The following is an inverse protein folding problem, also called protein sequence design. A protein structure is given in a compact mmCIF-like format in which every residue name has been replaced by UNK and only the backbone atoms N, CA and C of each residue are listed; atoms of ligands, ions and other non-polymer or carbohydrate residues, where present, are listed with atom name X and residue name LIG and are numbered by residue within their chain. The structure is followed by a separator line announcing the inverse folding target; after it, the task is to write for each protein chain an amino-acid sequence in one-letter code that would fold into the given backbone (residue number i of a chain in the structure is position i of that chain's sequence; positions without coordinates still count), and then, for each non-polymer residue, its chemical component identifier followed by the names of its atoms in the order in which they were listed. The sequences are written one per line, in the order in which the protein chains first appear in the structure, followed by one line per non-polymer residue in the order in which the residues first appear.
data_IF_765476138524
#
_entry.id   IF_765476138524
#
_cell.length_a   1.000
_cell.length_b   1.000
_cell.length_c   1.000
_cell.angle_alpha   90.00
_cell.angle_beta   90.00
_cell.angle_gamma   90.00
#
_symmetry.space_group_name_H-M   'P 1'
#
loop_
_entity.id
_entity.type
_entity.pdbx_description
1 polymer ?
2 non-polymer ?
3 water ?
#
# COMPACT_ATOMS: atom_id res chain seq x y z
N UNK A 1 -15.12 -15.67 2.67
CA UNK A 1 -14.49 -14.93 1.58
C UNK A 1 -14.10 -15.85 0.40
N UNK A 2 -14.04 -15.28 -0.80
CA UNK A 2 -13.83 -16.11 -1.99
C UNK A 2 -12.42 -16.67 -2.04
N UNK A 3 -12.20 -17.57 -2.99
CA UNK A 3 -10.87 -18.11 -3.14
C UNK A 3 -9.94 -17.19 -3.90
N UNK A 4 -10.50 -16.31 -4.73
CA UNK A 4 -9.71 -15.33 -5.47
C UNK A 4 -10.29 -13.96 -5.18
N UNK A 5 -9.42 -12.99 -4.91
CA UNK A 5 -9.80 -11.59 -4.86
C UNK A 5 -8.79 -10.83 -5.69
N UNK A 6 -9.25 -9.91 -6.54
CA UNK A 6 -8.35 -9.10 -7.36
C UNK A 6 -9.05 -7.78 -7.59
N UNK A 7 -8.70 -6.79 -6.77
CA UNK A 7 -9.32 -5.49 -6.85
C UNK A 7 -9.05 -4.78 -8.17
N UNK A 8 -8.00 -5.17 -8.90
CA UNK A 8 -7.79 -4.58 -10.22
C UNK A 8 -8.95 -4.89 -11.15
N UNK A 9 -9.58 -6.04 -10.96
CA UNK A 9 -10.66 -6.47 -11.82
C UNK A 9 -11.96 -5.79 -11.44
N UNK A 10 -12.06 -5.26 -10.23
CA UNK A 10 -13.19 -4.44 -9.82
C UNK A 10 -12.91 -2.97 -10.03
N UNK A 11 -11.87 -2.64 -10.80
CA UNK A 11 -11.56 -1.26 -11.10
C UNK A 11 -11.25 -0.42 -9.89
N UNK A 12 -10.67 -1.01 -8.85
CA UNK A 12 -10.36 -0.26 -7.65
C UNK A 12 -8.87 0.04 -7.49
N UNK A 13 -8.08 -0.16 -8.54
CA UNK A 13 -6.64 0.01 -8.45
C UNK A 13 -6.17 0.89 -9.59
N UNK A 14 -5.40 1.91 -9.24
CA UNK A 14 -4.88 2.82 -10.24
C UNK A 14 -3.62 2.23 -10.85
N UNK A 15 -3.10 2.84 -11.91
CA UNK A 15 -1.88 2.31 -12.53
C UNK A 15 -0.72 2.27 -11.54
N UNK A 16 0.19 1.34 -11.79
CA UNK A 16 1.38 1.20 -10.94
C UNK A 16 2.23 2.46 -11.02
N UNK A 17 2.72 2.90 -9.86
CA UNK A 17 3.57 4.06 -9.78
C UNK A 17 5.01 3.64 -9.52
N UNK A 18 5.91 4.59 -9.73
CA UNK A 18 7.31 4.43 -9.41
C UNK A 18 7.65 5.49 -8.37
N UNK A 19 7.96 5.05 -7.16
CA UNK A 19 8.34 5.99 -6.11
C UNK A 19 9.71 6.61 -6.37
N UNK A 20 10.52 6.01 -7.22
CA UNK A 20 11.83 6.59 -7.48
C UNK A 20 12.77 6.37 -6.31
N UNK A 21 13.80 7.20 -6.25
CA UNK A 21 14.82 6.99 -5.23
C UNK A 21 14.33 7.35 -3.84
N UNK A 22 13.24 8.09 -3.74
CA UNK A 22 12.70 8.53 -2.46
C UNK A 22 12.09 7.37 -1.66
N UNK A 23 12.34 7.34 -0.36
CA UNK A 23 11.80 6.31 0.51
C UNK A 23 10.38 6.60 0.91
N UNK A 24 9.48 6.58 -0.07
CA UNK A 24 8.10 7.00 0.13
C UNK A 24 7.13 5.84 0.01
N UNK A 25 7.63 4.61 0.09
CA UNK A 25 6.76 3.46 -0.03
C UNK A 25 5.58 3.57 0.92
N UNK A 26 5.84 4.06 2.14
CA UNK A 26 4.77 4.17 3.12
C UNK A 26 3.62 5.01 2.59
N UNK A 27 3.93 6.09 1.85
CA UNK A 27 2.89 6.95 1.30
C UNK A 27 2.23 6.33 0.08
N UNK A 28 3.03 5.73 -0.80
CA UNK A 28 2.46 5.02 -1.94
C UNK A 28 1.53 3.92 -1.45
N UNK A 29 1.99 3.15 -0.45
CA UNK A 29 1.16 2.09 0.14
C UNK A 29 -0.18 2.64 0.63
N UNK A 30 -0.12 3.72 1.43
CA UNK A 30 -1.34 4.28 1.98
C UNK A 30 -2.27 4.78 0.88
N UNK A 31 -1.70 5.35 -0.17
CA UNK A 31 -2.55 5.92 -1.22
C UNK A 31 -3.32 4.83 -1.94
N UNK A 32 -2.69 3.68 -2.19
CA UNK A 32 -3.40 2.57 -2.83
C UNK A 32 -4.65 2.22 -2.05
N UNK A 33 -4.53 2.13 -0.73
CA UNK A 33 -5.68 1.76 0.08
C UNK A 33 -6.73 2.86 0.05
N UNK A 34 -6.32 4.13 -0.01
CA UNK A 34 -7.28 5.22 -0.16
C UNK A 34 -7.96 5.14 -1.52
N UNK A 35 -7.17 4.96 -2.58
CA UNK A 35 -7.76 4.82 -3.90
C UNK A 35 -8.78 3.68 -3.94
N UNK A 36 -8.45 2.55 -3.30
CA UNK A 36 -9.34 1.42 -3.35
C UNK A 36 -10.65 1.68 -2.61
N UNK A 37 -10.55 2.20 -1.39
CA UNK A 37 -11.74 2.35 -0.56
C UNK A 37 -12.65 3.44 -1.12
N UNK A 38 -12.08 4.51 -1.67
CA UNK A 38 -12.94 5.53 -2.27
C UNK A 38 -13.64 4.97 -3.50
N UNK A 39 -12.95 4.15 -4.29
CA UNK A 39 -13.66 3.43 -5.36
C UNK A 39 -14.77 2.56 -4.81
N UNK A 40 -14.48 1.80 -3.75
CA UNK A 40 -15.43 0.86 -3.20
C UNK A 40 -16.68 1.58 -2.71
N UNK A 41 -16.50 2.67 -1.94
CA UNK A 41 -17.65 3.38 -1.40
C UNK A 41 -18.37 4.25 -2.43
N UNK A 42 -17.64 4.98 -3.25
CA UNK A 42 -18.27 6.00 -4.08
C UNK A 42 -18.42 5.58 -5.54
N UNK A 43 -17.78 4.49 -5.96
CA UNK A 43 -17.80 4.08 -7.34
C UNK A 43 -16.82 4.82 -8.24
N UNK A 44 -16.08 5.80 -7.71
CA UNK A 44 -15.15 6.59 -8.50
C UNK A 44 -13.74 6.12 -8.20
N UNK A 45 -12.99 5.77 -9.24
CA UNK A 45 -11.56 5.53 -9.11
C UNK A 45 -10.83 6.83 -9.44
N UNK A 46 -10.17 7.39 -8.43
CA UNK A 46 -9.30 8.55 -8.60
C UNK A 46 -7.91 8.21 -8.10
N UNK A 47 -6.95 9.03 -8.51
CA UNK A 47 -5.61 8.97 -7.96
C UNK A 47 -5.44 10.06 -6.93
N UNK A 48 -4.81 9.72 -5.82
CA UNK A 48 -4.61 10.68 -4.74
C UNK A 48 -3.11 10.87 -4.54
N UNK A 49 -2.79 11.84 -3.70
CA UNK A 49 -1.44 12.40 -3.69
C UNK A 49 -0.56 11.67 -2.69
N UNK A 50 0.39 10.88 -3.19
CA UNK A 50 1.48 10.41 -2.34
C UNK A 50 2.31 11.59 -1.86
N UNK A 51 2.50 12.58 -2.72
CA UNK A 51 3.35 13.72 -2.35
C UNK A 51 2.80 14.45 -1.14
N UNK A 52 1.48 14.58 -1.08
CA UNK A 52 0.85 15.23 0.07
C UNK A 52 1.21 14.53 1.37
N UNK A 53 1.11 13.20 1.39
CA UNK A 53 1.50 12.47 2.60
C UNK A 53 2.98 12.65 2.88
N UNK A 54 3.80 12.57 1.84
CA UNK A 54 5.24 12.78 2.00
C UNK A 54 5.54 14.12 2.66
N UNK A 55 4.86 15.18 2.21
CA UNK A 55 5.14 16.51 2.72
C UNK A 55 4.48 16.78 4.07
N UNK A 56 3.31 16.17 4.34
CA UNK A 56 2.45 16.63 5.42
C UNK A 56 2.37 15.68 6.60
N UNK A 57 2.75 14.42 6.46
CA UNK A 57 2.76 13.52 7.59
C UNK A 57 3.99 13.82 8.43
N UNK A 58 3.78 14.54 9.53
CA UNK A 58 4.87 14.96 10.39
C UNK A 58 5.44 13.83 11.25
N UNK A 59 4.69 12.73 11.42
CA UNK A 59 5.18 11.56 12.16
C UNK A 59 6.09 10.69 11.31
N UNK A 60 6.05 10.86 10.00
CA UNK A 60 6.93 10.12 9.11
C UNK A 60 8.13 10.99 8.74
N UNK A 61 9.11 10.37 8.10
CA UNK A 61 10.38 11.02 7.78
C UNK A 61 10.57 11.26 6.28
N UNK A 62 9.50 11.63 5.60
CA UNK A 62 9.58 11.96 4.19
C UNK A 62 10.19 10.85 3.37
N UNK A 63 11.21 11.21 2.59
CA UNK A 63 11.89 10.23 1.77
C UNK A 63 12.80 9.32 2.59
N UNK A 64 12.95 9.57 3.88
CA UNK A 64 13.75 8.68 4.71
C UNK A 64 12.91 7.57 5.31
N UNK A 65 11.66 7.47 4.90
CA UNK A 65 10.77 6.43 5.38
C UNK A 65 9.66 7.00 6.24
N UNK A 66 8.73 6.13 6.57
CA UNK A 66 7.61 6.54 7.37
C UNK A 66 6.65 5.41 7.63
N UNK A 67 5.45 5.77 8.04
CA UNK A 67 4.50 4.82 8.56
C UNK A 67 3.22 4.90 7.76
N UNK A 68 2.80 3.81 7.14
CA UNK A 68 1.48 3.79 6.49
C UNK A 68 0.35 4.16 7.44
N UNK A 69 0.40 3.73 8.71
CA UNK A 69 -0.70 4.02 9.62
C UNK A 69 -0.82 5.52 9.91
N UNK A 70 0.30 6.23 10.04
CA UNK A 70 0.18 7.67 10.28
C UNK A 70 -0.28 8.40 9.03
N UNK A 71 0.19 7.99 7.85
CA UNK A 71 -0.30 8.58 6.61
C UNK A 71 -1.81 8.37 6.50
N UNK A 72 -2.27 7.20 6.92
CA UNK A 72 -3.69 6.89 6.84
C UNK A 72 -4.47 7.64 7.90
N UNK A 73 -3.84 7.87 9.05
CA UNK A 73 -4.46 8.70 10.08
C UNK A 73 -4.57 10.14 9.60
N UNK A 74 -3.54 10.62 8.88
CA UNK A 74 -3.57 11.98 8.34
C UNK A 74 -4.73 12.18 7.37
N UNK A 75 -5.02 11.17 6.54
CA UNK A 75 -6.13 11.27 5.60
C UNK A 75 -7.46 11.19 6.34
N UNK A 76 -7.50 10.44 7.45
CA UNK A 76 -8.72 10.37 8.24
C UNK A 76 -8.99 11.67 8.98
N UNK A 77 -7.94 12.33 9.45
CA UNK A 77 -8.14 13.56 10.21
C UNK A 77 -8.35 14.75 9.28
N UNK A 78 -7.54 14.87 8.25
CA UNK A 78 -7.63 16.01 7.35
C UNK A 78 -8.25 15.58 6.02
N UNK A 79 -7.55 14.80 5.24
CA UNK A 79 -8.01 14.46 3.91
C UNK A 79 -6.83 14.40 2.97
N UNK A 80 -7.12 14.28 1.69
CA UNK A 80 -6.06 14.15 0.70
C UNK A 80 -6.56 14.74 -0.61
N UNK A 81 -5.63 15.25 -1.40
CA UNK A 81 -5.94 15.87 -2.69
C UNK A 81 -5.75 14.86 -3.80
N UNK A 82 -6.29 15.22 -4.97
CA UNK A 82 -6.03 14.47 -6.18
C UNK A 82 -4.56 14.50 -6.51
N UNK A 83 -4.07 13.38 -7.02
CA UNK A 83 -2.68 13.34 -7.45
C UNK A 83 -2.38 14.44 -8.47
N UNK A 84 -3.35 14.73 -9.34
CA UNK A 84 -3.17 15.80 -10.33
C UNK A 84 -2.91 17.15 -9.67
N UNK A 85 -3.63 17.43 -8.58
CA UNK A 85 -3.55 18.73 -7.92
C UNK A 85 -2.22 18.86 -7.19
N UNK A 86 -1.67 17.72 -6.79
CA UNK A 86 -0.54 17.65 -5.87
C UNK A 86 0.34 16.52 -6.38
N UNK A 87 0.98 16.71 -7.52
CA UNK A 87 1.68 15.59 -8.17
C UNK A 87 2.93 15.19 -7.42
N UNK A 88 3.41 13.99 -7.75
CA UNK A 88 4.58 13.42 -7.11
C UNK A 88 5.84 14.08 -7.62
N UNK A 89 6.68 14.48 -6.68
CA UNK A 89 7.93 15.11 -7.03
C UNK A 89 9.14 14.29 -6.62
N UNK A 90 8.97 13.23 -5.81
CA UNK A 90 10.11 12.40 -5.47
C UNK A 90 11.05 13.00 -4.46
N UNK A 91 10.65 14.08 -3.81
CA UNK A 91 11.45 14.76 -2.82
C UNK A 91 10.47 15.34 -1.81
N UNK A 92 10.88 15.40 -0.55
CA UNK A 92 10.00 16.00 0.44
C UNK A 92 10.08 17.51 0.32
N UNK A 93 8.92 18.15 0.27
CA UNK A 93 8.91 19.60 0.32
C UNK A 93 7.94 19.97 1.43
N UNK A 94 7.64 21.25 1.56
CA UNK A 94 6.74 21.60 2.64
C UNK A 94 5.31 21.22 2.27
N UNK A 95 4.48 21.12 3.29
CA UNK A 95 3.12 20.66 3.12
C UNK A 95 2.27 21.75 2.48
N UNK A 96 1.68 21.44 1.32
CA UNK A 96 1.04 22.46 0.50
C UNK A 96 -0.46 22.21 0.38
N UNK A 97 -1.00 21.43 1.31
CA UNK A 97 -2.42 21.09 1.30
C UNK A 97 -3.28 22.35 1.22
N UNK A 98 -2.97 23.36 2.04
CA UNK A 98 -3.80 24.57 2.11
C UNK A 98 -3.80 25.33 0.79
N UNK A 99 -2.63 25.45 0.13
CA UNK A 99 -2.56 26.17 -1.14
C UNK A 99 -3.29 25.46 -2.27
N UNK A 100 -3.73 24.23 -2.08
CA UNK A 100 -4.34 23.46 -3.14
C UNK A 100 -5.83 23.27 -2.94
N UNK A 101 -6.43 24.09 -2.10
CA UNK A 101 -7.86 24.13 -1.98
C UNK A 101 -8.40 22.94 -1.21
N UNK A 102 -9.69 22.67 -1.39
CA UNK A 102 -10.37 21.69 -0.53
C UNK A 102 -9.85 20.29 -0.80
N UNK A 103 -9.73 19.50 0.27
CA UNK A 103 -9.37 18.10 0.06
C UNK A 103 -10.35 17.46 -0.91
N UNK A 104 -9.85 16.52 -1.71
CA UNK A 104 -10.71 15.80 -2.63
C UNK A 104 -11.40 14.61 -1.99
N UNK A 105 -10.92 14.16 -0.83
CA UNK A 105 -11.43 12.94 -0.23
C UNK A 105 -10.93 12.87 1.19
N UNK A 106 -11.69 12.18 2.03
CA UNK A 106 -11.37 12.07 3.45
C UNK A 106 -11.89 10.73 3.93
N UNK A 107 -11.12 10.07 4.77
CA UNK A 107 -11.54 8.82 5.36
C UNK A 107 -11.96 9.05 6.81
N UNK A 108 -12.53 8.02 7.41
CA UNK A 108 -13.08 8.15 8.75
C UNK A 108 -12.21 7.51 9.82
N UNK A 109 -11.19 6.75 9.42
CA UNK A 109 -10.27 6.21 10.39
C UNK A 109 -9.35 5.19 9.77
N UNK A 110 -8.58 4.54 10.63
CA UNK A 110 -7.58 3.55 10.25
C UNK A 110 -7.69 2.40 11.23
N UNK A 111 -7.61 1.17 10.72
CA UNK A 111 -7.59 -0.02 11.55
C UNK A 111 -6.35 -0.84 11.26
N UNK A 112 -5.93 -1.60 12.27
CA UNK A 112 -4.85 -2.56 12.16
C UNK A 112 -5.47 -3.94 11.97
N UNK A 113 -4.89 -4.70 11.05
CA UNK A 113 -5.19 -6.12 10.93
C UNK A 113 -4.46 -6.80 12.07
N UNK A 114 -5.07 -7.81 12.70
CA UNK A 114 -4.37 -8.47 13.78
C UNK A 114 -3.09 -9.08 13.23
N UNK A 115 -1.93 -8.82 13.82
CA UNK A 115 -0.69 -9.20 13.16
C UNK A 115 -0.44 -10.69 13.22
N UNK A 116 0.45 -11.14 12.35
CA UNK A 116 0.88 -12.54 12.35
C UNK A 116 -0.28 -13.51 12.17
N UNK A 117 -1.34 -13.06 11.49
CA UNK A 117 -2.54 -13.86 11.28
C UNK A 117 -2.90 -13.80 9.80
N UNK A 118 -2.71 -14.92 9.10
CA UNK A 118 -2.91 -14.91 7.66
C UNK A 118 -4.38 -14.79 7.32
N UNK A 119 -5.24 -15.47 8.07
CA UNK A 119 -6.67 -15.35 7.82
C UNK A 119 -7.17 -13.93 8.03
N UNK A 120 -6.67 -13.26 9.07
CA UNK A 120 -7.11 -11.90 9.32
C UNK A 120 -6.73 -10.99 8.16
N UNK A 121 -5.54 -11.16 7.60
CA UNK A 121 -5.14 -10.36 6.44
C UNK A 121 -6.01 -10.65 5.24
N UNK A 122 -6.23 -11.94 4.93
CA UNK A 122 -7.06 -12.29 3.78
C UNK A 122 -8.48 -11.75 3.94
N UNK A 123 -9.03 -11.88 5.14
CA UNK A 123 -10.33 -11.30 5.41
C UNK A 123 -10.34 -9.83 5.05
N UNK A 124 -9.31 -9.10 5.46
CA UNK A 124 -9.24 -7.67 5.19
C UNK A 124 -9.11 -7.40 3.69
N UNK A 125 -8.28 -8.18 2.99
CA UNK A 125 -8.09 -7.95 1.56
C UNK A 125 -9.39 -8.22 0.80
N UNK A 126 -10.14 -9.23 1.23
CA UNK A 126 -11.44 -9.47 0.62
C UNK A 126 -12.34 -8.25 0.72
N UNK A 127 -12.11 -7.38 1.70
CA UNK A 127 -12.96 -6.20 1.84
C UNK A 127 -12.44 -4.98 1.09
N UNK A 128 -11.13 -4.88 0.91
CA UNK A 128 -10.53 -3.68 0.36
C UNK A 128 -9.02 -3.86 0.32
N UNK A 129 -8.30 -3.08 -0.47
CA UNK A 129 -6.84 -3.14 -0.44
C UNK A 129 -6.30 -2.75 0.94
N UNK A 130 -5.24 -3.43 1.33
CA UNK A 130 -4.67 -3.30 2.66
C UNK A 130 -3.21 -2.89 2.51
N UNK A 131 -2.77 -2.01 3.39
CA UNK A 131 -1.37 -1.63 3.46
C UNK A 131 -0.60 -2.68 4.25
N UNK A 132 0.47 -3.22 3.67
CA UNK A 132 1.22 -4.28 4.32
C UNK A 132 2.69 -3.96 4.17
N UNK A 133 3.50 -4.59 5.02
CA UNK A 133 4.94 -4.36 4.97
C UNK A 133 5.63 -5.67 4.70
N UNK A 134 6.80 -5.59 4.11
CA UNK A 134 7.57 -6.80 3.89
C UNK A 134 9.04 -6.42 3.80
N UNK A 135 9.87 -7.46 3.83
CA UNK A 135 11.30 -7.30 3.65
C UNK A 135 11.56 -7.29 2.15
N UNK A 136 12.01 -6.16 1.65
CA UNK A 136 12.27 -6.03 0.23
C UNK A 136 13.74 -5.87 -0.07
N UNK A 137 14.59 -5.85 0.97
CA UNK A 137 16.00 -5.53 0.76
C UNK A 137 16.73 -6.66 0.05
N UNK A 138 16.29 -7.91 0.24
CA UNK A 138 16.99 -9.03 -0.37
C UNK A 138 16.97 -8.98 -1.88
N UNK A 139 18.05 -9.49 -2.48
CA UNK A 139 18.22 -9.42 -3.94
C UNK A 139 17.15 -10.23 -4.65
N UNK A 140 16.75 -11.36 -4.06
CA UNK A 140 15.69 -12.17 -4.65
C UNK A 140 14.40 -11.38 -4.82
N UNK A 141 13.98 -10.67 -3.77
CA UNK A 141 12.82 -9.79 -3.92
C UNK A 141 13.10 -8.72 -4.98
N UNK A 142 14.28 -8.13 -4.95
CA UNK A 142 14.53 -7.01 -5.86
C UNK A 142 14.53 -7.46 -7.31
N UNK A 143 15.07 -8.64 -7.60
CA UNK A 143 15.15 -9.11 -8.97
C UNK A 143 13.95 -9.94 -9.37
N UNK A 144 12.91 -9.94 -8.55
CA UNK A 144 11.68 -10.64 -8.89
C UNK A 144 11.15 -10.25 -10.26
N UNK A 145 10.87 -11.26 -11.08
CA UNK A 145 10.33 -10.99 -12.41
C UNK A 145 9.03 -11.71 -12.69
N UNK A 146 8.51 -12.47 -11.74
CA UNK A 146 7.23 -13.13 -11.95
C UNK A 146 7.19 -14.45 -11.20
N UNK A 147 6.01 -15.05 -11.20
CA UNK A 147 5.81 -16.28 -10.47
C UNK A 147 5.34 -16.00 -9.06
N UNK A 148 5.07 -17.07 -8.34
CA UNK A 148 4.73 -16.93 -6.93
C UNK A 148 6.02 -16.87 -6.16
N UNK A 149 6.22 -15.78 -5.45
CA UNK A 149 7.48 -15.53 -4.78
C UNK A 149 7.45 -16.18 -3.40
N UNK A 150 8.43 -17.04 -3.15
CA UNK A 150 8.52 -17.75 -1.89
C UNK A 150 9.72 -17.29 -1.07
N UNK A 151 10.43 -16.29 -1.55
CA UNK A 151 11.69 -15.94 -0.99
C UNK A 151 12.83 -16.40 -1.88
N UNK A 152 14.02 -16.51 -1.30
CA UNK A 152 14.33 -16.32 0.12
C UNK A 152 14.17 -14.88 0.58
N UNK A 153 13.76 -14.76 1.85
CA UNK A 153 13.73 -13.48 2.54
C UNK A 153 13.58 -13.75 4.02
N UNK A 154 14.03 -12.81 4.83
CA UNK A 154 13.77 -12.80 6.25
C UNK A 154 12.54 -11.99 6.58
N UNK A 155 12.41 -11.62 7.85
CA UNK A 155 11.30 -10.82 8.31
C UNK A 155 11.74 -9.42 8.73
N UNK A 156 12.90 -8.96 8.24
CA UNK A 156 13.37 -7.61 8.53
C UNK A 156 12.65 -6.63 7.61
N UNK A 157 11.37 -6.42 7.95
CA UNK A 157 10.48 -5.67 7.07
C UNK A 157 10.99 -4.24 6.92
N UNK A 158 10.85 -3.72 5.73
CA UNK A 158 11.49 -2.46 5.41
C UNK A 158 10.73 -1.71 4.33
N UNK A 159 9.63 -2.22 3.84
CA UNK A 159 9.06 -1.70 2.61
C UNK A 159 7.56 -1.85 2.70
N UNK A 160 6.85 -0.74 2.54
CA UNK A 160 5.40 -0.75 2.62
C UNK A 160 4.86 -0.91 1.22
N UNK A 161 3.93 -1.84 1.06
CA UNK A 161 3.29 -2.05 -0.23
C UNK A 161 1.80 -2.16 0.02
N UNK A 162 1.07 -2.69 -0.94
CA UNK A 162 -0.37 -2.80 -0.77
C UNK A 162 -0.84 -4.12 -1.33
N UNK A 163 -1.59 -4.87 -0.54
CA UNK A 163 -2.18 -6.12 -0.99
C UNK A 163 -3.53 -5.78 -1.62
N UNK A 164 -3.71 -6.16 -2.88
CA UNK A 164 -4.93 -5.84 -3.59
C UNK A 164 -5.64 -7.11 -4.05
N UNK A 165 -5.27 -8.25 -3.50
CA UNK A 165 -5.87 -9.48 -3.92
C UNK A 165 -5.13 -10.67 -3.32
N UNK A 166 -5.66 -11.85 -3.62
CA UNK A 166 -5.03 -13.08 -3.18
C UNK A 166 -5.63 -14.23 -3.95
N UNK A 167 -4.96 -15.37 -3.84
CA UNK A 167 -5.41 -16.61 -4.42
C UNK A 167 -5.16 -17.71 -3.42
N UNK A 168 -5.44 -18.95 -3.81
CA UNK A 168 -5.16 -20.09 -2.92
C UNK A 168 -3.74 -20.12 -2.36
N UNK A 169 -2.75 -19.77 -3.17
CA UNK A 169 -1.35 -19.92 -2.79
C UNK A 169 -0.59 -18.59 -2.72
N UNK A 170 -1.27 -17.47 -2.82
CA UNK A 170 -0.56 -16.20 -2.88
C UNK A 170 -1.42 -15.05 -2.41
N UNK A 171 -0.72 -13.97 -2.05
CA UNK A 171 -1.30 -12.66 -1.84
C UNK A 171 -0.77 -11.76 -2.95
N UNK A 172 -1.67 -11.02 -3.59
CA UNK A 172 -1.33 -10.16 -4.72
C UNK A 172 -0.97 -8.77 -4.20
N UNK A 173 0.24 -8.32 -4.54
CA UNK A 173 0.81 -7.09 -4.00
C UNK A 173 1.05 -6.12 -5.13
N UNK A 174 0.61 -4.87 -4.94
CA UNK A 174 0.99 -3.75 -5.79
C UNK A 174 2.24 -3.12 -5.20
N UNK A 175 3.35 -3.22 -5.92
CA UNK A 175 4.54 -2.50 -5.52
C UNK A 175 4.55 -1.12 -6.15
N UNK A 176 5.50 -0.31 -5.73
CA UNK A 176 5.65 1.06 -6.21
C UNK A 176 6.99 1.26 -6.90
N UNK A 177 7.43 0.23 -7.62
CA UNK A 177 8.72 0.27 -8.29
C UNK A 177 8.57 0.39 -9.80
N UNK A 178 7.40 0.81 -10.27
CA UNK A 178 7.13 0.96 -11.68
C UNK A 178 6.58 -0.31 -12.29
N UNK A 179 6.19 -0.21 -13.55
CA UNK A 179 5.59 -1.32 -14.27
C UNK A 179 6.63 -2.29 -14.80
N UNK A 180 7.90 -1.90 -14.85
CA UNK A 180 8.96 -2.81 -15.26
C UNK A 180 9.29 -3.90 -14.27
N UNK A 181 8.98 -3.70 -12.99
CA UNK A 181 9.37 -4.65 -11.95
C UNK A 181 8.30 -5.72 -11.79
N UNK A 182 8.75 -6.94 -11.54
CA UNK A 182 7.77 -7.96 -11.18
C UNK A 182 6.79 -8.22 -12.30
N UNK A 183 5.54 -8.44 -11.93
CA UNK A 183 4.48 -8.74 -12.88
C UNK A 183 3.73 -7.47 -13.20
N UNK A 184 4.28 -6.70 -14.14
CA UNK A 184 3.71 -5.41 -14.52
C UNK A 184 3.56 -4.53 -13.27
N UNK A 185 4.53 -4.64 -12.36
CA UNK A 185 4.54 -3.85 -11.16
C UNK A 185 3.97 -4.55 -9.93
N UNK A 186 3.47 -5.76 -10.08
CA UNK A 186 2.87 -6.53 -9.00
C UNK A 186 3.76 -7.71 -8.62
N UNK A 187 3.50 -8.25 -7.44
CA UNK A 187 4.12 -9.49 -6.97
C UNK A 187 3.08 -10.35 -6.28
N UNK A 188 3.10 -11.64 -6.61
CA UNK A 188 2.32 -12.64 -5.91
C UNK A 188 3.25 -13.33 -4.92
N UNK A 189 2.93 -13.20 -3.65
CA UNK A 189 3.78 -13.73 -2.59
C UNK A 189 3.07 -14.92 -1.99
N UNK A 190 3.84 -15.98 -1.77
CA UNK A 190 3.25 -17.22 -1.30
C UNK A 190 2.59 -17.02 0.06
N UNK A 191 1.41 -17.61 0.22
CA UNK A 191 0.79 -17.66 1.54
C UNK A 191 0.57 -19.11 1.93
N UNK A 192 0.11 -19.31 3.15
CA UNK A 192 -0.25 -20.65 3.59
C UNK A 192 0.93 -21.55 3.85
N UNK A 193 2.03 -21.00 4.36
CA UNK A 193 3.21 -21.77 4.72
C UNK A 193 3.27 -22.08 6.20
N UNK A 194 2.32 -21.58 6.99
CA UNK A 194 2.33 -21.78 8.42
C UNK A 194 3.29 -20.90 9.17
N UNK A 195 4.19 -20.20 8.46
CA UNK A 195 5.00 -19.14 9.03
C UNK A 195 4.08 -17.99 9.45
N UNK A 196 3.90 -17.81 10.76
CA UNK A 196 3.03 -16.75 11.24
C UNK A 196 3.58 -15.37 10.90
N UNK A 197 4.88 -15.26 10.63
CA UNK A 197 5.42 -13.98 10.19
C UNK A 197 4.95 -13.64 8.79
N UNK A 198 4.57 -14.66 8.01
CA UNK A 198 4.35 -14.51 6.60
C UNK A 198 5.66 -14.51 5.82
N UNK A 199 5.56 -14.85 4.55
CA UNK A 199 6.73 -14.82 3.71
C UNK A 199 7.27 -13.38 3.65
N UNK A 200 8.57 -13.23 3.84
CA UNK A 200 9.21 -11.91 3.91
C UNK A 200 8.56 -11.02 4.97
N UNK A 201 8.00 -11.63 6.02
CA UNK A 201 7.42 -10.87 7.10
C UNK A 201 6.13 -10.16 6.75
N UNK A 202 5.41 -10.66 5.75
CA UNK A 202 4.22 -10.00 5.21
C UNK A 202 3.11 -9.78 6.22
N UNK A 203 3.08 -10.54 7.32
CA UNK A 203 1.99 -10.35 8.28
C UNK A 203 2.39 -9.48 9.46
N UNK A 204 3.50 -8.74 9.36
CA UNK A 204 4.00 -7.99 10.50
C UNK A 204 3.10 -6.81 10.86
N UNK A 205 2.71 -6.00 9.88
CA UNK A 205 2.07 -4.73 10.24
C UNK A 205 1.20 -4.28 9.06
N UNK A 206 -0.11 -4.49 9.19
CA UNK A 206 -1.04 -4.25 8.11
C UNK A 206 -2.14 -3.31 8.58
N UNK A 207 -2.44 -2.30 7.77
CA UNK A 207 -3.47 -1.32 8.09
C UNK A 207 -4.35 -1.05 6.89
N UNK A 208 -5.59 -0.67 7.17
CA UNK A 208 -6.49 -0.26 6.11
C UNK A 208 -7.30 0.92 6.59
N UNK A 209 -7.66 1.83 5.68
CA UNK A 209 -8.52 2.95 6.05
C UNK A 209 -9.97 2.52 6.20
N UNK A 210 -10.69 3.24 7.03
CA UNK A 210 -12.11 3.04 7.19
C UNK A 210 -12.81 4.22 6.55
N UNK A 211 -13.83 3.93 5.75
CA UNK A 211 -14.64 4.95 5.11
C UNK A 211 -16.11 4.55 5.29
N UNK A 212 -16.80 5.23 6.20
CA UNK A 212 -18.23 4.99 6.39
C UNK A 212 -18.98 5.51 5.18
#
# INVERSE_FOLDING_TARGET
IPEYVDWRQKGAVTPVKNQGSCGSCWAFSAVVTIEGIIKIRTGNLNEYSEQELLDCDRRSYGCNGGYPWSALQLVAQYGIHYRNTYPYEGVQRYCRSREKGPYAAKTDGVRQVQPYNEGALLYSIANQPVSVVLEAAGKDFQLYRGGIFVGPCGNKVDHAVAAVGYGPNYILIKNSWGTGWGENGYIRIKRGTGNSYGVCGLYTSSFYPVKN
#
